data_IF_057539026926
#
_entry.id   IF_057539026926
#
_cell.length_a   1.000
_cell.length_b   1.000
_cell.length_c   1.000
_cell.angle_alpha   90.00
_cell.angle_beta   90.00
_cell.angle_gamma   90.00
#
_symmetry.space_group_name_H-M   'P 1'
#
loop_
_entity.id
_entity.type
_entity.pdbx_description
1 polymer ?
#
# COMPACT_ATOMS: atom_id res chain seq x y z
N UNK A 1 -25.89 7.30 4.16
CA UNK A 1 -24.57 6.01 3.15
C UNK A 1 -25.02 5.05 3.67
N UNK A 2 -24.92 3.87 2.03
CA UNK A 2 -24.91 2.76 2.33
C UNK A 2 -24.18 2.02 3.57
N UNK A 3 -24.44 0.57 3.80
CA UNK A 3 -23.70 -0.07 4.19
C UNK A 3 -22.83 -0.78 3.60
N UNK A 4 -22.60 -0.76 2.29
CA UNK A 4 -21.46 -1.32 1.37
C UNK A 4 -20.07 -0.35 1.45
N UNK A 5 -20.23 0.77 2.02
CA UNK A 5 -19.14 1.81 2.32
C UNK A 5 -17.92 0.74 3.55
N UNK A 6 -18.35 0.16 3.87
CA UNK A 6 -17.56 -1.13 4.88
C UNK A 6 -17.00 -1.93 3.77
N UNK A 7 -17.40 -2.20 3.00
CA UNK A 7 -16.67 -3.32 1.86
C UNK A 7 -15.17 -3.12 1.80
N UNK A 8 -14.84 -1.41 1.76
CA UNK A 8 -13.98 -0.62 1.32
C UNK A 8 -12.53 -0.55 1.75
N UNK A 9 -12.96 -0.16 3.02
CA UNK A 9 -11.59 -1.07 3.86
C UNK A 9 -11.31 -2.74 4.09
N UNK A 10 -12.16 -3.22 4.01
CA UNK A 10 -11.28 -4.59 3.60
C UNK A 10 -10.70 -5.17 2.56
N UNK A 11 -11.11 -4.72 1.11
CA UNK A 11 -10.85 -4.53 -0.05
C UNK A 11 -9.17 -3.72 0.28
N UNK A 12 -8.87 -2.80 0.76
CA UNK A 12 -7.87 -2.01 1.03
C UNK A 12 -6.96 -3.56 1.87
N UNK A 13 -7.51 -3.74 3.00
CA UNK A 13 -6.84 -5.28 3.53
C UNK A 13 -6.24 -6.38 3.07
N UNK A 14 -7.13 -6.29 2.01
CA UNK A 14 -6.85 -7.68 1.24
C UNK A 14 -5.28 -7.55 0.23
N UNK A 15 -5.47 -6.45 -0.12
CA UNK A 15 -4.07 -5.59 -1.08
C UNK A 15 -3.17 -5.84 -0.38
N UNK A 16 -3.43 -5.00 0.99
CA UNK A 16 -1.84 -4.95 1.92
C UNK A 16 -1.69 -6.39 2.27
N UNK A 17 -2.48 -7.36 2.71
CA UNK A 17 -2.00 -8.48 2.92
C UNK A 17 -1.22 -9.10 1.70
N UNK A 18 -1.99 -9.18 0.76
CA UNK A 18 -0.70 -9.77 -0.41
C UNK A 18 0.39 -8.83 -0.62
N UNK A 19 0.65 -8.05 -0.19
CA UNK A 19 1.94 -6.97 -0.27
C UNK A 19 2.36 -7.46 1.28
N UNK A 20 2.16 -7.52 2.34
CA UNK A 20 2.88 -8.15 3.62
C UNK A 20 3.56 -9.73 3.42
N UNK A 21 2.83 -10.26 2.56
CA UNK A 21 3.19 -11.81 2.22
C UNK A 21 4.19 -12.00 1.02
N UNK A 22 4.39 -10.86 -0.36
CA UNK A 22 4.83 -11.48 -0.76
C UNK A 22 6.45 -10.09 -0.94
N UNK A 23 6.22 -8.87 -0.22
CA UNK A 23 7.46 -7.64 -0.13
C UNK A 23 8.96 -8.80 -0.08
N UNK A 24 8.53 -9.42 1.66
CA UNK A 24 10.04 -10.06 1.87
C UNK A 24 10.71 -10.66 0.14
N UNK A 25 9.85 -11.63 -0.52
CA UNK A 25 10.47 -12.41 -1.14
C UNK A 25 10.43 -12.07 -2.42
N UNK A 26 10.07 -10.52 -2.75
CA UNK A 26 10.50 -9.40 -3.85
C UNK A 26 11.62 -8.82 -3.34
N UNK A 27 11.41 -8.17 -2.35
CA UNK A 27 13.04 -7.82 -1.37
C UNK A 27 14.02 -8.35 -1.52
N UNK A 28 13.84 -9.93 -1.54
CA UNK A 28 15.45 -11.02 -1.31
C UNK A 28 15.53 -11.27 -3.04
N UNK A 29 14.57 -11.27 -3.58
CA UNK A 29 14.86 -10.84 -5.23
C UNK A 29 15.96 -9.79 -5.75
N UNK A 30 15.42 -8.74 -5.54
CA UNK A 30 16.34 -7.64 -5.92
C UNK A 30 17.27 -7.41 -5.20
N UNK A 31 17.71 -7.33 -3.89
CA UNK A 31 18.97 -7.48 -3.51
C UNK A 31 20.08 -8.76 -3.78
N UNK A 32 19.39 -9.87 -4.53
CA UNK A 32 20.35 -10.95 -4.87
C UNK A 32 20.63 -10.67 -6.57
N UNK A 33 19.82 -9.15 -7.18
CA UNK A 33 20.46 -9.11 -8.81
C UNK A 33 21.64 -8.77 -8.56
N UNK A 34 23.05 -8.97 -9.52
CA UNK A 34 24.10 -8.40 -9.61
C UNK A 34 23.80 -7.49 -9.89
N UNK A 35 22.59 -6.56 -10.50
CA UNK A 35 23.03 -4.93 -10.75
C UNK A 35 22.92 -4.08 -9.49
N UNK A 36 23.94 -3.15 -9.62
CA UNK A 36 23.74 -2.11 -8.82
C UNK A 36 23.02 -1.32 -8.50
N UNK A 37 21.90 -1.36 -7.93
CA UNK A 37 20.56 -0.90 -7.17
C UNK A 37 21.26 0.93 -6.79
N UNK A 38 20.34 1.46 -7.12
CA UNK A 38 20.35 3.29 -7.01
C UNK A 38 20.16 2.97 -5.61
N UNK A 39 20.80 3.96 -4.55
CA UNK A 39 20.80 3.87 -3.48
C UNK A 39 19.87 4.64 -2.98
N UNK A 40 18.66 5.01 -3.29
CA UNK A 40 17.33 5.47 -3.06
C UNK A 40 16.50 4.44 -2.88
N UNK A 41 16.51 3.37 -3.98
CA UNK A 41 15.88 1.58 -4.16
C UNK A 41 16.35 1.21 -2.78
N UNK A 42 18.10 1.47 -2.73
CA UNK A 42 18.58 0.31 -1.18
C UNK A 42 17.93 0.69 -0.21
N UNK A 43 18.12 1.94 0.09
CA UNK A 43 17.23 2.52 1.02
C UNK A 43 16.04 2.39 1.59
N UNK A 44 15.35 2.68 0.57
CA UNK A 44 13.99 2.07 0.53
C UNK A 44 13.40 0.80 1.15
N UNK A 45 14.42 -0.18 0.44
CA UNK A 45 14.05 -1.67 0.36
C UNK A 45 15.10 -2.03 2.03
N UNK A 46 15.63 -1.34 2.29
CA UNK A 46 16.51 -1.90 3.31
C UNK A 46 15.49 -1.28 4.61
N UNK A 47 15.25 -0.26 4.35
CA UNK A 47 14.10 0.34 5.68
C UNK A 47 12.82 -0.81 5.65
N UNK A 48 12.11 -1.42 4.43
CA UNK A 48 11.22 -2.12 4.62
C UNK A 48 11.57 -3.00 4.91
N UNK A 49 11.94 -3.95 6.11
CA UNK A 49 11.76 -4.79 7.28
C UNK A 49 10.46 -5.25 7.78
N UNK A 50 10.05 -6.92 7.09
CA UNK A 50 8.79 -7.11 7.49
C UNK A 50 7.84 -6.01 8.25
N UNK A 51 8.06 -6.45 9.77
CA UNK A 51 8.21 -5.42 10.83
C UNK A 51 7.71 -4.35 10.83
N UNK A 52 8.04 -3.30 10.00
CA UNK A 52 7.76 -2.22 9.78
C UNK A 52 6.85 -1.79 8.81
N UNK A 53 6.99 -2.68 7.69
CA UNK A 53 6.06 -2.27 6.33
C UNK A 53 4.57 -2.74 7.12
N UNK A 54 4.42 -4.24 8.11
CA UNK A 54 3.56 -4.64 8.81
C UNK A 54 2.92 -3.26 9.53
N UNK A 55 3.56 -2.40 10.86
CA UNK A 55 3.36 -1.66 11.06
C UNK A 55 2.52 -0.20 10.53
N UNK A 56 3.20 -0.31 9.47
CA UNK A 56 2.62 1.24 8.31
C UNK A 56 1.28 1.11 8.13
N UNK A 57 1.24 0.04 7.58
CA UNK A 57 0.13 -1.27 6.99
C UNK A 57 -1.37 -0.89 8.16
N UNK A 58 -0.75 -1.46 9.39
CA UNK A 58 -2.26 -0.96 10.48
C UNK A 58 -2.11 0.45 10.79
N UNK A 59 -1.27 1.54 10.52
CA UNK A 59 -1.44 2.66 10.96
C UNK A 59 -2.12 2.90 9.61
N UNK A 60 -2.09 2.69 8.34
CA UNK A 60 -3.03 2.87 7.42
C UNK A 60 -4.38 2.56 7.24
N UNK A 61 -4.52 1.12 7.82
CA UNK A 61 -5.99 0.65 7.83
C UNK A 61 -6.51 1.16 9.13
N UNK A 62 -5.56 1.60 10.04
CA UNK A 62 -6.82 2.40 11.21
C UNK A 62 -7.25 3.59 11.58
N UNK A 63 -6.51 4.72 10.16
CA UNK A 63 -6.59 5.92 10.08
C UNK A 63 -7.63 5.67 8.82
N UNK A 64 -7.67 4.67 7.80
CA UNK A 64 -8.90 4.67 6.62
C UNK A 64 -9.99 4.21 7.44
N UNK A 65 -10.18 3.15 8.51
CA UNK A 65 -11.31 2.82 9.23
C UNK A 65 -11.86 4.06 10.05
N UNK A 66 -11.07 4.77 11.01
CA UNK A 66 -11.75 5.84 11.50
C UNK A 66 -12.41 6.72 10.22
N UNK A 67 -11.39 7.23 9.18
CA UNK A 67 -11.95 8.49 8.36
C UNK A 67 -13.05 7.70 7.92
N UNK A 68 -13.30 6.42 7.56
CA UNK A 68 -14.68 5.83 6.57
C UNK A 68 -16.00 5.63 7.65
N UNK A 69 -15.47 5.75 8.96
CA UNK A 69 -16.48 5.67 9.75
C UNK A 69 -17.34 6.92 9.92
N UNK A 70 -16.16 7.87 10.58
CA UNK A 70 -17.05 9.52 10.23
C UNK A 70 -17.45 9.50 9.27
N UNK A 71 -17.03 8.78 8.00
CA UNK A 71 -18.00 9.69 6.42
C UNK A 71 -19.49 8.92 6.88
N UNK A 72 -19.52 7.79 7.07
CA UNK A 72 -20.48 7.13 7.03
C UNK A 72 -21.38 7.57 8.48
N UNK A 73 -21.36 8.10 9.66
CA UNK A 73 -21.78 8.89 10.64
C UNK A 73 -22.31 10.31 10.25
N UNK A 74 -21.60 10.40 9.84
CA UNK A 74 -21.74 12.23 9.44
C UNK A 74 -22.15 11.97 8.23
N UNK A 75 -22.80 11.26 7.05
CA UNK A 75 -23.10 11.07 5.62
C UNK A 75 -22.09 11.66 4.80
N UNK A 76 -21.17 11.80 4.95
CA UNK A 76 -19.93 12.43 4.10
C UNK A 76 -19.49 12.22 3.03
N UNK A 77 -20.76 11.94 1.84
CA UNK A 77 -20.52 11.62 0.72
C UNK A 77 -19.04 11.69 -0.34
N UNK A 78 -18.57 13.55 0.04
CA UNK A 78 -17.69 13.51 -0.86
C UNK A 78 -16.13 13.22 0.02
N UNK A 79 -15.83 13.73 0.89
CA UNK A 79 -15.16 12.80 1.58
C UNK A 79 -14.81 11.52 1.49
N UNK A 80 -15.68 10.45 1.40
CA UNK A 80 -15.88 8.62 0.98
C UNK A 80 -15.15 8.97 -0.54
N UNK A 81 -15.40 9.36 -1.21
CA UNK A 81 -15.58 9.44 -2.68
C UNK A 81 -13.35 9.90 -2.80
N UNK A 82 -13.48 11.30 -1.64
CA UNK A 82 -11.89 11.39 -1.80
C UNK A 82 -10.90 10.42 -1.60
N UNK A 83 -11.37 9.31 -0.35
CA UNK A 83 -10.45 8.28 0.00
C UNK A 83 -10.90 7.27 -1.22
N UNK A 84 -11.64 7.05 -1.62
CA UNK A 84 -11.23 5.92 -2.93
C UNK A 84 -10.44 6.54 -3.55
N UNK A 85 -10.21 7.79 -4.40
CA UNK A 85 -9.93 7.87 -5.14
C UNK A 85 -8.24 8.41 -4.60
N UNK A 86 -8.17 8.49 -3.67
CA UNK A 86 -6.40 8.13 -2.53
C UNK A 86 -6.01 7.03 -2.67
N UNK A 87 -7.41 6.16 -2.45
CA UNK A 87 -6.49 4.37 -2.65
C UNK A 87 -6.52 4.06 -4.29
N UNK A 88 -7.21 4.34 -5.12
CA UNK A 88 -6.49 4.48 -6.10
C UNK A 88 -5.06 4.76 -6.75
N UNK A 89 -5.39 6.09 -6.67
CA UNK A 89 -3.77 6.46 -6.66
C UNK A 89 -2.47 5.52 -5.77
N UNK A 90 -3.09 5.21 -4.73
CA UNK A 90 -1.73 4.32 -4.02
C UNK A 90 -1.91 3.12 -4.96
N UNK A 91 -2.68 2.52 -5.55
CA UNK A 91 -2.54 1.43 -6.10
C UNK A 91 -1.62 1.87 -7.30
N UNK A 92 -1.63 2.44 -7.97
CA UNK A 92 -1.07 3.21 -9.53
C UNK A 92 0.46 3.62 -8.54
N UNK A 93 0.72 3.98 -7.60
CA UNK A 93 1.66 3.62 -7.09
C UNK A 93 2.69 2.72 -7.25
N UNK A 94 2.05 1.99 -6.61
CA UNK A 94 2.46 0.16 -6.52
C UNK A 94 2.81 -0.35 -7.89
N UNK A 95 2.18 0.12 -8.88
CA UNK A 95 2.28 -0.32 -10.56
C UNK A 95 3.35 0.46 -11.38
N UNK A 96 3.40 1.42 -10.74
CA UNK A 96 4.72 2.36 -11.16
C UNK A 96 5.86 2.01 -10.31
N UNK A 97 6.04 2.04 -9.42
CA UNK A 97 7.07 1.70 -8.72
C UNK A 97 8.36 0.09 -9.45
N UNK A 98 7.10 -1.10 -9.33
CA UNK A 98 7.32 -2.49 -10.01
C UNK A 98 7.89 -2.44 -11.24
N UNK A 99 7.31 -1.08 -12.25
CA UNK A 99 7.65 -0.75 -13.34
C UNK A 99 9.11 -0.25 -13.28
N UNK A 100 9.40 0.52 -12.71
CA UNK A 100 10.89 0.88 -12.85
C UNK A 100 11.66 0.27 -12.10
N UNK A 101 11.40 -0.18 -10.91
CA UNK A 101 12.43 -1.61 -10.62
C UNK A 101 12.45 -2.82 -11.60
N UNK A 102 11.67 -3.03 -12.91
CA UNK A 102 11.68 -4.19 -13.64
C UNK A 102 13.01 -3.35 -14.52
N UNK A 103 13.45 -1.95 -14.82
CA UNK A 103 14.09 -1.46 -15.65
C UNK A 103 15.02 -1.54 -15.10
N UNK A 104 15.38 -1.33 -13.65
CA UNK A 104 16.46 -1.56 -12.81
C UNK A 104 17.12 -2.91 -13.04
N UNK A 105 16.44 -4.09 -12.88
CA UNK A 105 16.69 -5.10 -12.59
C UNK A 105 17.28 -5.91 -13.85
N UNK A 106 16.49 -5.43 -15.42
CA UNK A 106 16.67 -6.26 -16.39
C UNK A 106 17.80 -5.35 -16.94
#
# INVERSE_FOLDING_TARGET
>A
MNLICIIFPIVFMMHELEEIIWMPDFSKRIYSSKKQLPKIVKNTLKESNSKKFSFIVMEEFLLLGLATFFCYFYSQYNVYVGIIIGYGIHIIGHVIQTLFLKEIIQ
#
